data_IF_745559628580
#
_entry.id   IF_745559628580
#
_cell.length_a   1.000
_cell.length_b   1.000
_cell.length_c   1.000
_cell.angle_alpha   90.00
_cell.angle_beta   90.00
_cell.angle_gamma   90.00
#
_symmetry.space_group_name_H-M   'P 1'
#
loop_
_entity.id
_entity.type
_entity.pdbx_description
1 polymer ?
#
# COMPACT_ATOMS: atom_id res chain seq x y z
N UNK A 1 15.38 -0.21 -1.06
CA UNK A 1 14.70 -0.94 -0.17
C UNK A 1 15.02 -2.08 -1.09
N UNK A 2 14.56 -2.75 -2.16
CA UNK A 2 14.92 -3.80 -2.90
C UNK A 2 16.26 -4.63 -2.14
N UNK A 3 17.61 -3.71 -1.87
CA UNK A 3 18.48 -4.41 -1.86
C UNK A 3 18.01 -4.98 -0.25
N UNK A 4 18.10 -3.78 0.49
CA UNK A 4 18.03 -4.11 2.21
C UNK A 4 16.80 -5.68 2.27
N UNK A 5 15.98 -5.52 1.71
CA UNK A 5 14.75 -6.68 1.90
C UNK A 5 15.69 -7.68 1.06
N UNK A 6 16.36 -8.10 0.22
CA UNK A 6 17.21 -9.50 -0.33
C UNK A 6 18.32 -9.98 0.28
N UNK A 7 18.78 -8.26 1.49
CA UNK A 7 19.88 -9.12 2.31
C UNK A 7 19.36 -9.43 3.57
N UNK A 8 18.25 -8.78 3.87
CA UNK A 8 17.82 -9.19 5.53
C UNK A 8 16.83 -10.20 5.25
N UNK A 9 15.97 -10.44 4.31
CA UNK A 9 15.01 -11.73 4.49
C UNK A 9 15.89 -12.92 4.24
N UNK A 10 17.47 -13.05 4.51
CA UNK A 10 18.31 -14.13 4.36
C UNK A 10 18.14 -14.94 5.76
N UNK A 11 18.01 -13.94 6.73
CA UNK A 11 18.66 -14.01 8.01
C UNK A 11 16.89 -14.25 8.97
N UNK A 12 15.90 -13.24 8.92
CA UNK A 12 15.41 -12.73 9.06
C UNK A 12 13.86 -12.52 8.62
N UNK A 13 12.63 -12.62 9.16
CA UNK A 13 11.48 -13.14 8.49
C UNK A 13 11.03 -11.52 8.48
N UNK A 14 10.36 -11.06 7.20
CA UNK A 14 9.97 -10.04 6.76
C UNK A 14 9.03 -9.94 6.32
N UNK A 15 7.86 -8.82 7.29
CA UNK A 15 6.44 -8.39 6.56
C UNK A 15 6.79 -7.62 5.51
N UNK A 16 6.40 -6.65 4.23
CA UNK A 16 6.01 -5.80 3.38
C UNK A 16 5.19 -5.74 3.53
N UNK A 17 4.53 -4.48 3.78
CA UNK A 17 3.19 -3.87 3.30
C UNK A 17 3.33 -2.58 2.87
N UNK A 18 2.73 -2.88 1.66
CA UNK A 18 2.44 -2.00 0.50
C UNK A 18 1.43 -1.75 0.26
N UNK A 19 0.81 -0.10 0.76
CA UNK A 19 -0.43 0.32 0.64
C UNK A 19 -0.74 1.07 -0.82
N UNK A 20 -1.98 1.29 -1.07
CA UNK A 20 -2.53 1.49 -2.46
C UNK A 20 -1.56 0.56 -3.57
N UNK A 21 -1.60 -0.14 -4.02
CA UNK A 21 -0.89 -0.68 -4.66
C UNK A 21 -1.43 -1.02 -6.19
N UNK A 22 -2.14 -0.10 -6.42
CA UNK A 22 -3.37 0.12 -7.65
C UNK A 22 -2.98 1.45 -8.42
N UNK A 23 -2.49 2.29 -7.10
CA UNK A 23 -2.00 3.71 -7.65
C UNK A 23 -0.73 3.50 -7.54
N UNK A 24 0.09 2.42 -7.33
CA UNK A 24 1.37 2.62 -7.57
C UNK A 24 2.01 1.76 -8.48
N UNK A 25 1.64 0.45 -9.06
CA UNK A 25 1.27 -0.14 -9.93
C UNK A 25 0.95 0.52 -11.29
N UNK A 26 -0.36 0.90 -11.21
CA UNK A 26 -0.65 1.41 -12.33
C UNK A 26 -0.11 3.14 -12.88
N UNK A 27 0.91 3.15 -12.39
CA UNK A 27 1.62 4.68 -12.62
C UNK A 27 2.28 4.53 -13.78
N UNK A 28 3.16 3.48 -13.92
CA UNK A 28 3.32 3.22 -15.15
C UNK A 28 3.84 1.24 -15.49
N UNK A 29 3.58 0.87 -16.95
CA UNK A 29 4.06 -0.70 -16.50
C UNK A 29 5.34 -0.64 -16.76
N UNK A 30 6.13 0.24 -16.94
CA UNK A 30 8.06 0.44 -16.04
C UNK A 30 8.14 -0.07 -14.52
N UNK A 31 7.08 0.31 -13.97
CA UNK A 31 7.00 0.16 -12.29
C UNK A 31 6.53 -1.57 -11.88
N UNK A 32 5.20 -1.51 -12.49
CA UNK A 32 4.93 -2.98 -12.29
C UNK A 32 5.77 -4.09 -12.90
N UNK A 33 6.59 -3.83 -14.15
CA UNK A 33 7.49 -4.67 -14.35
C UNK A 33 8.48 -5.06 -13.83
N UNK A 34 9.09 -3.98 -13.23
CA UNK A 34 10.07 -4.09 -12.00
C UNK A 34 9.76 -4.49 -11.00
N UNK A 35 8.14 -4.39 -10.33
CA UNK A 35 7.99 -4.95 -9.24
C UNK A 35 7.67 -6.42 -9.39
N UNK A 36 6.95 -6.62 -10.30
CA UNK A 36 7.47 -8.10 -10.72
C UNK A 36 8.67 -9.17 -10.80
N UNK A 37 9.61 -8.03 -11.07
CA UNK A 37 11.11 -8.96 -11.53
C UNK A 37 11.31 -8.76 -10.27
N UNK A 38 11.38 -8.20 -9.42
CA UNK A 38 11.71 -7.77 -7.74
C UNK A 38 10.73 -8.98 -7.03
N UNK A 39 9.56 -9.33 -7.16
CA UNK A 39 8.93 -9.91 -6.41
C UNK A 39 9.62 -11.62 -6.54
N UNK A 40 9.55 -11.93 -8.03
CA UNK A 40 10.56 -13.05 -8.52
C UNK A 40 12.52 -13.42 -7.99
N UNK A 41 12.65 -12.70 -7.39
CA UNK A 41 14.07 -12.59 -7.16
C UNK A 41 13.90 -12.24 -5.56
N UNK A 42 13.40 -12.06 -5.12
CA UNK A 42 13.47 -12.64 -3.66
C UNK A 42 12.85 -14.24 -3.00
N UNK A 43 13.51 -14.22 -2.03
CA UNK A 43 13.98 -15.55 -1.47
C UNK A 43 14.34 -15.30 0.34
N UNK A 44 13.50 -16.67 0.63
CA UNK A 44 13.84 -16.60 2.14
C UNK A 44 12.46 -16.15 2.76
N UNK A 45 12.16 -16.04 4.12
CA UNK A 45 10.72 -15.85 4.72
C UNK A 45 10.23 -14.85 4.53
N UNK A 46 9.87 -14.08 3.83
CA UNK A 46 9.00 -12.66 3.22
C UNK A 46 7.52 -12.66 2.87
N UNK A 47 6.93 -12.24 3.68
CA UNK A 47 5.33 -11.69 3.69
C UNK A 47 5.25 -10.61 3.16
N UNK A 48 4.03 -10.85 1.80
CA UNK A 48 4.39 -9.60 1.27
C UNK A 48 2.42 -9.07 1.08
N UNK A 49 2.64 -7.79 1.81
CA UNK A 49 0.94 -7.61 1.88
C UNK A 49 0.33 -6.39 1.22
N UNK A 50 -0.75 -6.10 0.15
CA UNK A 50 -0.73 -4.98 -0.81
C UNK A 50 -2.31 -5.03 -0.34
N UNK A 51 -2.55 -3.72 -0.13
CA UNK A 51 -4.16 -3.06 0.13
C UNK A 51 -4.04 -2.28 -0.90
N UNK A 52 -5.59 -1.76 -1.35
CA UNK A 52 -6.31 -1.08 -2.36
C UNK A 52 -7.82 -0.82 -1.40
N UNK A 53 -8.37 0.20 -1.33
CA UNK A 53 -9.34 0.90 -1.15
C UNK A 53 -10.47 0.75 -2.31
N UNK A 54 -11.25 -0.12 -2.35
CA UNK A 54 -12.19 -0.51 -3.27
C UNK A 54 -13.89 0.18 -3.06
N UNK A 55 -14.19 0.96 -3.59
CA UNK A 55 -15.14 1.70 -3.54
C UNK A 55 -16.36 0.81 -3.67
N UNK A 56 -17.42 0.71 -2.86
CA UNK A 56 -18.54 -0.32 -2.59
C UNK A 56 -19.65 0.29 -3.80
N UNK A 57 -19.54 1.39 -3.72
CA UNK A 57 -20.65 2.41 -5.18
C UNK A 57 -21.03 1.82 -6.38
N UNK A 58 -19.81 1.29 -6.82
CA UNK A 58 -19.63 0.91 -8.31
C UNK A 58 -19.62 -1.01 -8.42
N UNK A 59 -20.78 -1.27 -9.10
CA UNK A 59 -20.99 -2.61 -9.53
C UNK A 59 -19.90 -3.59 -9.79
N UNK A 60 -18.71 -3.09 -10.24
CA UNK A 60 -16.98 -3.61 -10.87
C UNK A 60 -16.43 -3.34 -9.46
N UNK A 61 -16.25 -4.34 -8.54
CA UNK A 61 -15.04 -4.20 -7.68
C UNK A 61 -14.03 -5.37 -7.96
N UNK A 62 -13.83 -5.63 -9.30
CA UNK A 62 -12.75 -6.12 -9.74
C UNK A 62 -11.88 -5.47 -9.93
N UNK A 63 -11.11 -6.96 -8.96
CA UNK A 63 -9.21 -6.48 -9.05
C UNK A 63 -8.91 -6.47 -10.10
N UNK A 64 -8.28 -5.15 -10.74
CA UNK A 64 -6.85 -5.55 -11.69
C UNK A 64 -6.09 -6.73 -12.13
N UNK A 65 -6.71 -7.36 -13.17
CA UNK A 65 -5.78 -8.83 -14.06
C UNK A 65 -4.43 -8.62 -13.11
N UNK A 66 -3.64 -7.51 -13.29
CA UNK A 66 -2.25 -7.30 -12.65
C UNK A 66 -2.07 -7.12 -11.82
N UNK A 67 -3.15 -6.78 -10.79
CA UNK A 67 -3.01 -6.95 -9.25
C UNK A 67 -2.99 -8.53 -8.90
N UNK A 68 -3.80 -9.04 -9.16
CA UNK A 68 -4.25 -10.73 -9.15
C UNK A 68 -2.80 -11.41 -9.58
N UNK A 69 -2.63 -11.18 -10.61
CA UNK A 69 -1.47 -11.71 -10.85
C UNK A 69 -0.23 -11.68 -9.63
N UNK A 70 -0.14 -10.46 -9.40
CA UNK A 70 1.03 -9.87 -8.37
C UNK A 70 0.56 -10.89 -6.67
N UNK A 71 -0.29 -10.57 -6.30
CA UNK A 71 -1.35 -10.89 -5.45
C UNK A 71 -2.39 -12.34 -5.12
N UNK A 72 -1.97 -13.37 -5.26
CA UNK A 72 -2.68 -14.51 -5.23
C UNK A 72 -3.80 -14.79 -4.67
N UNK A 73 -3.46 -14.24 -3.56
CA UNK A 73 -4.21 -14.21 -2.03
C UNK A 73 -5.09 -12.90 -1.49
N UNK A 74 -6.40 -13.14 -1.80
CA UNK A 74 -7.42 -11.96 -1.41
C UNK A 74 -7.66 -12.08 -0.46
N UNK A 75 -8.00 -11.01 0.61
CA UNK A 75 -8.79 -11.14 2.02
C UNK A 75 -9.28 -9.90 1.99
N UNK A 76 -10.65 -10.03 1.62
CA UNK A 76 -11.80 -8.99 1.42
C UNK A 76 -11.53 -8.50 2.74
N UNK A 77 -11.60 -6.96 3.29
CA UNK A 77 -12.03 -6.37 5.02
C UNK A 77 -13.43 -5.48 4.42
N UNK A 78 -14.36 -5.91 4.70
CA UNK A 78 -15.83 -5.58 4.90
C UNK A 78 -16.39 -4.47 6.30
N UNK A 79 -17.14 -3.85 6.21
CA UNK A 79 -17.22 -2.51 7.05
C UNK A 79 -18.19 -3.60 8.60
N UNK A 80 -18.38 -3.31 9.40
CA UNK A 80 -18.90 -4.46 9.93
C UNK A 80 -20.88 -4.32 10.46
N UNK A 81 -21.03 -5.51 10.66
CA UNK A 81 -22.45 -5.93 10.21
C UNK A 81 -23.43 -5.03 11.39
N UNK A 82 -22.92 -4.67 12.07
CA UNK A 82 -23.82 -4.14 13.21
C UNK A 82 -23.74 -2.86 13.27
N UNK A 83 -24.90 -2.32 13.19
CA UNK A 83 -24.98 -0.43 13.00
C UNK A 83 -24.60 0.26 14.26
N UNK A 84 -24.42 -0.44 15.68
CA UNK A 84 -24.15 0.55 15.87
C UNK A 84 -22.46 0.68 16.14
N UNK A 85 -21.67 -0.71 15.93
CA UNK A 85 -19.99 -0.62 15.43
C UNK A 85 -19.79 0.12 14.26
N UNK A 86 -20.94 -0.14 13.13
CA UNK A 86 -20.54 0.88 12.02
C UNK A 86 -20.20 2.20 11.93
N UNK A 87 -21.12 2.83 12.84
CA UNK A 87 -20.97 4.36 12.62
C UNK A 87 -19.75 5.02 13.40
N UNK A 88 -18.94 3.88 14.30
CA UNK A 88 -18.12 4.08 14.99
C UNK A 88 -16.68 3.75 13.84
N UNK A 89 -17.08 2.62 13.35
CA UNK A 89 -15.69 2.05 11.99
C UNK A 89 -15.67 3.04 10.85
N UNK A 90 -16.87 3.80 10.98
CA UNK A 90 -16.96 5.00 9.38
C UNK A 90 -15.86 5.90 9.82
N UNK A 91 -16.23 6.58 10.78
CA UNK A 91 -16.12 7.48 11.83
C UNK A 91 -14.04 7.49 11.75
N UNK A 92 -14.13 6.66 12.10
CA UNK A 92 -12.52 6.07 12.71
C UNK A 92 -11.86 5.71 11.69
N UNK A 93 -12.46 5.23 10.07
CA UNK A 93 -11.42 5.37 9.28
C UNK A 93 -11.58 6.43 8.65
N UNK A 94 -12.55 7.51 8.39
CA UNK A 94 -12.35 8.63 7.73
C UNK A 94 -11.15 9.65 8.38
N UNK A 95 -11.35 9.37 9.74
CA UNK A 95 -9.80 9.99 10.86
C UNK A 95 -9.32 9.11 10.31
N UNK A 96 -8.74 8.35 10.03
CA UNK A 96 -7.59 7.77 9.97
C UNK A 96 -6.82 8.11 8.53
N UNK A 97 -8.09 7.79 7.25
CA UNK A 97 -7.78 8.62 6.45
C UNK A 97 -7.16 10.03 6.24
N UNK A 98 -7.63 11.02 6.75
CA UNK A 98 -7.12 12.05 7.21
C UNK A 98 -6.03 12.07 7.55
N UNK A 99 -5.86 11.88 8.29
CA UNK A 99 -4.40 11.48 9.21
C UNK A 99 -3.41 11.28 8.07
N UNK A 100 -3.86 10.23 7.71
CA UNK A 100 -2.75 9.35 6.57
C UNK A 100 -2.10 10.70 5.42
N UNK A 101 -3.34 11.20 5.06
CA UNK A 101 -3.13 12.36 4.11
C UNK A 101 -2.41 13.44 4.31
N UNK A 102 -2.39 13.70 5.83
CA UNK A 102 -2.09 15.19 6.83
C UNK A 102 -0.48 15.00 6.32
N UNK A 103 -0.54 13.47 6.86
CA UNK A 103 1.45 12.89 6.83
C UNK A 103 1.94 12.76 5.60
N UNK A 104 1.21 12.20 4.61
CA UNK A 104 1.60 12.37 3.25
C UNK A 104 2.04 13.76 2.53
N UNK A 105 1.31 14.75 2.84
CA UNK A 105 1.30 16.31 2.38
C UNK A 105 2.42 16.55 3.14
N UNK A 106 2.52 16.55 4.59
CA UNK A 106 4.06 17.35 4.85
C UNK A 106 5.25 16.15 4.58
N UNK A 107 4.99 15.33 4.28
CA UNK A 107 6.06 14.32 3.74
C UNK A 107 7.08 15.06 2.35
N UNK A 108 6.06 15.29 1.73
CA UNK A 108 5.51 15.80 0.51
C UNK A 108 6.66 17.35 0.96
N UNK A 109 5.80 18.09 1.08
CA UNK A 109 6.73 19.54 1.60
C UNK A 109 7.95 19.43 1.80
N UNK A 110 8.48 18.41 3.15
CA UNK A 110 9.79 17.97 3.18
C UNK A 110 10.68 18.07 2.17
N UNK A 111 10.05 16.66 1.34
CA UNK A 111 11.08 16.64 0.08
C UNK A 111 11.03 18.02 -0.81
N UNK A 112 10.31 18.54 -1.02
CA UNK A 112 9.64 20.00 -1.91
C UNK A 112 11.07 20.81 -1.45
N UNK A 113 11.10 21.03 0.00
CA UNK A 113 11.64 22.19 0.97
C UNK A 113 13.43 21.78 1.15
N UNK A 114 13.50 20.64 1.47
CA UNK A 114 15.04 19.84 1.01
C UNK A 114 15.56 19.82 -0.38
N UNK A 115 14.62 19.93 -1.45
CA UNK A 115 14.97 19.93 -2.90
C UNK A 115 15.52 21.64 -2.97
N UNK A 116 14.89 22.37 -2.29
CA UNK A 116 15.19 23.55 -2.26
C UNK A 116 16.44 24.24 -1.52
N UNK A 117 16.82 23.51 -0.66
CA UNK A 117 17.82 23.40 0.32
C UNK A 117 17.64 24.87 1.76
N UNK A 118 15.76 24.38 1.44
CA UNK A 118 15.58 25.13 2.82
C UNK A 118 15.18 23.70 3.88
N UNK A 119 15.71 23.79 4.78
CA UNK A 119 15.63 22.82 6.06
C UNK A 119 14.94 23.51 7.16
N UNK A 120 13.44 23.16 7.74
CA UNK A 120 12.13 22.99 8.27
C UNK A 120 12.41 22.24 9.57
N UNK A 121 12.64 22.18 10.53
CA UNK A 121 12.87 21.54 12.07
C UNK A 121 11.05 21.08 12.27
#
# INVERSE_FOLDING_TARGET
LYQVLSSVSKTFPIILYVRDVDVLLFRSQRLYNLFQKMLKKLSGPVLILGSQITNLDSDESEIDERVADLFPYNIEIKPPEDESHLVSWKSQLEEDMKMIQCQDNRNHIIEVLAANDVECD
#
